data_IF_964867671842
#
_entry.id   IF_964867671842
#
_cell.length_a   1.000
_cell.length_b   1.000
_cell.length_c   1.000
_cell.angle_alpha   90.00
_cell.angle_beta   90.00
_cell.angle_gamma   90.00
#
_symmetry.space_group_name_H-M   'P 1'
#
loop_
_entity.id
_entity.type
_entity.pdbx_description
1 polymer ?
#
# COMPACT_ATOMS: atom_id res chain seq x y z
N UNK A 1 -26.63 -26.26 -14.95
CA UNK A 1 -24.95 -24.85 -15.61
C UNK A 1 -25.46 -23.73 -15.19
N UNK A 2 -23.86 -23.99 -14.46
CA UNK A 2 -23.29 -22.40 -13.51
C UNK A 2 -23.00 -21.86 -15.16
N UNK A 3 -23.31 -20.32 -14.98
CA UNK A 3 -22.73 -19.64 -16.00
C UNK A 3 -21.14 -19.29 -15.36
N UNK A 4 -20.25 -19.73 -16.12
CA UNK A 4 -18.86 -18.90 -16.63
C UNK A 4 -19.25 -17.74 -16.63
N UNK A 5 -19.08 -16.90 -15.31
CA UNK A 5 -18.82 -15.73 -15.64
C UNK A 5 -17.53 -14.98 -16.78
N UNK A 6 -17.53 -14.51 -17.57
CA UNK A 6 -16.59 -13.84 -18.21
C UNK A 6 -15.24 -13.41 -17.42
N UNK A 7 -14.13 -14.35 -17.28
CA UNK A 7 -12.94 -13.88 -16.32
C UNK A 7 -12.45 -13.30 -17.13
N UNK A 8 -12.88 -12.32 -17.68
CA UNK A 8 -11.97 -11.17 -19.00
C UNK A 8 -12.04 -9.77 -17.81
N UNK A 9 -10.44 -9.28 -17.14
CA UNK A 9 -10.77 -8.51 -16.16
C UNK A 9 -9.81 -8.07 -15.67
N UNK A 10 -8.92 -6.88 -14.82
CA UNK A 10 -7.69 -6.35 -14.37
C UNK A 10 -7.82 -7.07 -13.39
N UNK A 11 -8.81 -8.03 -12.81
CA UNK A 11 -8.27 -8.25 -10.98
C UNK A 11 -8.40 -9.51 -10.98
N UNK A 12 -8.61 -9.95 -12.38
CA UNK A 12 -9.08 -11.48 -12.74
C UNK A 12 -7.46 -11.85 -13.30
N UNK A 13 -7.01 -11.07 -14.26
CA UNK A 13 -5.38 -11.17 -14.27
C UNK A 13 -4.55 -10.93 -13.36
N UNK A 14 -4.94 -9.98 -12.40
CA UNK A 14 -3.91 -9.63 -11.38
C UNK A 14 -3.94 -10.73 -10.12
N UNK A 15 -4.85 -11.38 -9.91
CA UNK A 15 -5.40 -12.30 -9.29
C UNK A 15 -4.53 -14.17 -9.78
N UNK A 16 -4.70 -14.21 -10.91
CA UNK A 16 -3.66 -14.87 -12.24
C UNK A 16 -2.02 -14.88 -11.61
N UNK A 17 -1.87 -13.52 -11.59
CA UNK A 17 -0.35 -13.72 -11.54
C UNK A 17 -0.08 -13.88 -10.30
N UNK A 18 -1.00 -13.65 -8.82
CA UNK A 18 -0.59 -14.05 -7.72
C UNK A 18 -0.41 -15.37 -7.47
N UNK A 19 -1.52 -16.08 -8.16
CA UNK A 19 -1.74 -17.45 -7.85
C UNK A 19 -0.40 -18.35 -9.00
N UNK A 20 0.49 -18.09 -9.75
CA UNK A 20 0.95 -18.36 -10.86
C UNK A 20 0.58 -19.01 -11.53
N UNK A 21 -0.52 -18.61 -11.98
CA UNK A 21 -1.90 -19.30 -13.29
C UNK A 21 -1.86 -18.59 -14.53
N UNK A 22 -0.94 -17.49 -14.64
CA UNK A 22 -0.79 -16.98 -15.41
C UNK A 22 -0.51 -17.41 -16.35
N UNK A 23 -0.99 -17.39 -18.28
CA UNK A 23 -0.21 -17.65 -19.43
C UNK A 23 0.75 -18.33 -19.51
N UNK A 24 1.61 -17.27 -19.40
CA UNK A 24 2.91 -17.11 -19.36
C UNK A 24 3.45 -16.98 -18.28
N UNK A 25 4.80 -17.65 -17.59
CA UNK A 25 5.58 -17.59 -16.48
C UNK A 25 6.19 -16.31 -15.97
N UNK A 26 5.40 -15.60 -15.13
CA UNK A 26 5.57 -14.36 -14.60
C UNK A 26 6.68 -15.00 -13.90
N UNK A 27 6.87 -14.18 -13.17
CA UNK A 27 7.93 -14.12 -11.79
C UNK A 27 6.93 -12.54 -10.91
N UNK A 28 6.47 -11.84 -11.68
CA UNK A 28 5.78 -10.50 -10.78
C UNK A 28 5.98 -9.30 -11.64
N UNK A 29 7.53 -9.35 -12.46
CA UNK A 29 7.69 -7.99 -12.73
C UNK A 29 6.86 -6.81 -13.13
N UNK A 30 5.74 -7.67 -13.55
CA UNK A 30 4.67 -6.73 -13.86
C UNK A 30 3.87 -5.88 -13.16
N UNK A 31 4.02 -6.26 -11.70
CA UNK A 31 3.60 -5.73 -10.28
C UNK A 31 4.79 -5.00 -9.81
N UNK A 32 4.38 -3.73 -9.38
CA UNK A 32 4.83 -3.12 -8.09
C UNK A 32 3.82 -2.58 -7.47
N UNK A 33 4.34 -2.55 -5.93
CA UNK A 33 3.61 -3.26 -4.76
C UNK A 33 4.14 -1.72 -4.25
N UNK A 34 3.00 -0.71 -3.41
CA UNK A 34 3.91 1.11 -3.32
C UNK A 34 2.46 0.97 -1.97
N UNK A 35 4.00 1.07 -0.68
CA UNK A 35 2.91 1.06 0.52
C UNK A 35 3.37 2.08 1.36
N UNK A 36 2.81 2.65 2.29
CA UNK A 36 3.17 3.40 2.90
C UNK A 36 4.56 3.16 4.01
N UNK A 37 4.82 2.39 4.39
CA UNK A 37 5.25 1.68 5.79
C UNK A 37 6.00 0.70 5.63
N UNK A 38 6.96 0.38 6.04
CA UNK A 38 7.66 -0.97 6.57
C UNK A 38 6.98 -1.85 7.19
N UNK A 39 5.97 -2.65 6.92
CA UNK A 39 5.36 -3.79 7.43
C UNK A 39 4.02 -4.24 6.40
N UNK A 40 3.68 -3.01 6.07
CA UNK A 40 2.08 -2.80 5.15
C UNK A 40 1.95 -3.77 3.87
N UNK A 41 2.85 -4.03 3.52
CA UNK A 41 3.54 -4.88 2.03
C UNK A 41 3.08 -6.49 2.83
N UNK A 42 3.80 -6.58 3.88
CA UNK A 42 3.83 -7.88 4.77
C UNK A 42 2.29 -7.90 5.02
N UNK A 43 1.80 -7.15 5.93
CA UNK A 43 0.36 -6.98 6.13
C UNK A 43 -0.82 -7.41 4.91
N UNK A 44 -1.17 -6.71 3.82
CA UNK A 44 -1.66 -6.59 2.55
C UNK A 44 -1.47 -7.63 1.55
N UNK A 45 -0.17 -7.44 1.09
CA UNK A 45 -0.43 -8.75 0.51
C UNK A 45 1.20 -10.18 0.58
N UNK A 46 1.60 -10.17 1.79
CA UNK A 46 2.71 -10.76 2.30
C UNK A 46 2.82 -12.40 1.63
N UNK A 47 1.65 -13.25 1.64
CA UNK A 47 1.00 -14.26 1.93
C UNK A 47 1.28 -14.69 0.10
N UNK A 48 1.65 -13.82 -0.89
CA UNK A 48 1.61 -13.98 -2.19
C UNK A 48 3.08 -13.28 -2.51
N UNK A 49 3.72 -12.92 -1.80
CA UNK A 49 5.08 -12.01 -2.18
C UNK A 49 6.15 -12.85 -2.66
N UNK A 50 6.34 -14.61 -2.02
CA UNK A 50 7.20 -14.95 -2.48
C UNK A 50 6.87 -15.29 -4.06
N UNK A 51 6.04 -15.56 -4.43
CA UNK A 51 5.75 -15.72 -5.69
C UNK A 51 5.85 -14.59 -6.74
N UNK A 52 6.28 -13.64 -6.23
CA UNK A 52 6.65 -12.26 -7.27
C UNK A 52 7.73 -11.64 -7.23
N UNK A 53 8.81 -12.82 -7.37
CA UNK A 53 10.01 -12.79 -7.17
C UNK A 53 10.80 -11.19 -8.43
N UNK A 54 10.16 -11.25 -9.11
CA UNK A 54 10.15 -10.09 -10.29
C UNK A 54 9.43 -8.64 -9.91
N UNK A 55 9.05 -8.84 -9.06
CA UNK A 55 8.09 -7.61 -8.49
C UNK A 55 9.03 -6.74 -7.91
N UNK A 56 8.99 -5.10 -7.71
CA UNK A 56 9.22 -4.56 -6.88
C UNK A 56 8.40 -3.44 -6.02
N UNK A 57 8.98 -3.54 -4.43
CA UNK A 57 8.13 -3.17 -3.30
C UNK A 57 8.98 -1.40 -3.30
N UNK A 58 8.10 -0.71 -3.22
CA UNK A 58 8.12 0.83 -2.67
C UNK A 58 7.64 1.33 -1.44
N UNK A 59 8.16 1.54 -0.50
CA UNK A 59 8.26 2.07 0.82
C UNK A 59 8.18 3.54 0.96
N UNK A 60 7.20 4.50 0.94
CA UNK A 60 7.23 5.61 0.63
C UNK A 60 8.10 6.27 1.93
N UNK A 61 7.30 6.08 2.97
CA UNK A 61 8.12 6.65 4.65
C UNK A 61 9.31 5.49 4.90
N UNK A 62 10.14 6.52 5.85
CA UNK A 62 10.90 5.44 6.50
C UNK A 62 10.26 4.60 7.45
N UNK A 63 9.41 4.87 7.87
CA UNK A 63 8.77 4.14 8.96
C UNK A 63 9.28 4.71 10.38
N UNK A 64 9.78 5.80 10.42
CA UNK A 64 10.47 6.44 11.84
C UNK A 64 9.70 7.68 11.96
N UNK A 65 8.82 8.05 13.03
CA UNK A 65 7.89 9.11 13.53
C UNK A 65 9.21 10.23 13.58
N UNK A 66 9.29 11.53 13.46
CA UNK A 66 10.50 12.40 14.09
C UNK A 66 9.95 12.81 15.51
N UNK A 67 8.67 12.49 15.90
CA UNK A 67 8.43 12.45 17.74
C UNK A 67 9.46 11.91 18.16
N UNK A 68 9.77 10.65 17.81
CA UNK A 68 10.82 9.77 18.42
C UNK A 68 9.78 9.10 19.69
N UNK A 69 8.14 8.98 19.52
CA UNK A 69 7.90 8.55 20.54
C UNK A 69 7.93 6.79 20.19
N UNK A 70 7.93 6.37 19.28
CA UNK A 70 8.07 4.81 18.71
C UNK A 70 9.69 5.00 18.76
N UNK A 71 10.35 5.13 18.62
CA UNK A 71 11.79 5.37 18.47
C UNK A 71 12.22 5.01 20.45
N UNK A 72 11.38 6.08 21.23
CA UNK A 72 12.30 5.43 22.50
C UNK A 72 11.65 4.26 23.20
N UNK A 73 10.31 3.66 22.59
CA UNK A 73 9.71 2.67 23.01
C UNK A 73 10.37 1.47 23.00
N UNK A 74 11.36 1.42 21.97
CA UNK A 74 12.32 0.07 21.54
C UNK A 74 13.70 0.58 21.73
N UNK A 75 13.67 1.76 22.64
CA UNK A 75 15.37 2.15 23.31
C UNK A 75 15.85 2.66 22.29
N UNK A 76 15.76 3.52 21.07
CA UNK A 76 16.29 4.40 20.28
C UNK A 76 17.08 5.33 20.78
N UNK A 77 17.53 6.19 20.52
CA UNK A 77 17.87 7.59 21.19
C UNK A 77 17.52 8.59 19.54
N UNK A 78 17.68 7.86 18.57
CA UNK A 78 17.26 9.03 17.45
C UNK A 78 16.77 8.36 16.13
N UNK A 79 15.78 8.54 15.73
CA UNK A 79 14.87 8.64 14.35
C UNK A 79 15.98 7.61 13.30
N UNK A 80 16.89 7.76 13.33
CA UNK A 80 17.90 7.48 11.92
C UNK A 80 18.16 5.83 12.31
N UNK A 81 18.34 5.69 13.86
CA UNK A 81 18.60 4.65 14.44
C UNK A 81 17.59 4.01 14.27
N UNK A 82 16.42 4.39 14.67
CA UNK A 82 14.76 3.49 14.11
C UNK A 82 14.86 2.77 12.69
N UNK A 83 14.97 4.23 12.13
CA UNK A 83 14.24 4.11 10.41
C UNK A 83 15.36 3.10 10.22
N UNK A 84 16.39 2.81 10.61
CA UNK A 84 17.67 1.88 10.67
C UNK A 84 17.56 0.61 10.50
N UNK A 85 16.68 0.36 11.94
CA UNK A 85 16.38 -0.56 12.75
C UNK A 85 15.39 -1.40 11.56
N UNK A 86 14.06 -0.69 11.28
CA UNK A 86 12.92 -1.05 10.66
C UNK A 86 13.33 -1.58 8.98
N UNK A 87 14.79 -0.41 8.55
CA UNK A 87 15.48 -1.11 7.42
C UNK A 87 16.10 -2.83 7.34
N UNK A 88 16.72 -2.92 8.81
CA UNK A 88 17.12 -4.48 8.92
C UNK A 88 16.13 -5.12 8.62
N UNK A 89 14.88 -4.81 9.48
CA UNK A 89 13.38 -6.13 9.67
C UNK A 89 13.48 -6.10 8.24
N UNK A 90 13.15 -5.45 7.63
CA UNK A 90 12.47 -5.73 6.09
C UNK A 90 13.59 -6.57 5.32
N UNK A 91 14.78 -6.56 5.44
CA UNK A 91 15.97 -7.42 4.85
C UNK A 91 15.93 -8.63 5.34
N UNK A 92 15.10 -8.70 6.17
CA UNK A 92 15.05 -9.93 6.87
C UNK A 92 13.86 -10.57 6.60
N UNK A 93 12.84 -9.54 6.14
CA UNK A 93 11.28 -9.91 5.76
C UNK A 93 11.78 -10.37 3.84
N UNK A 94 12.15 -9.64 3.74
CA UNK A 94 12.80 -9.86 2.39
C UNK A 94 13.82 -11.44 1.59
N UNK A 95 14.29 -12.23 2.84
CA UNK A 95 15.24 -12.88 2.54
C UNK A 95 14.23 -14.51 3.04
N UNK A 96 12.75 -14.15 4.55
CA UNK A 96 12.16 -14.85 4.10
C UNK A 96 10.98 -15.19 2.86
N UNK A 97 10.67 -13.87 2.77
CA UNK A 97 10.15 -14.29 1.22
C UNK A 97 10.75 -15.23 0.12
N UNK A 98 12.03 -14.81 0.44
CA UNK A 98 13.02 -15.05 -1.13
C UNK A 98 13.20 -14.36 -2.07
N UNK A 99 12.90 -12.74 -1.78
CA UNK A 99 13.54 -11.58 -2.40
C UNK A 99 14.43 -10.98 -2.22
N UNK A 100 14.80 -10.55 -3.70
CA UNK A 100 15.97 -9.91 -3.98
C UNK A 100 16.18 -8.71 -3.03
N UNK A 101 17.02 -8.34 -2.06
CA UNK A 101 17.38 -6.83 -1.80
C UNK A 101 16.78 -5.69 -2.83
N UNK A 102 17.60 -5.85 -4.07
CA UNK A 102 17.08 -5.06 -5.29
C UNK A 102 15.80 -4.89 -5.57
N UNK A 103 15.07 -5.34 -5.16
CA UNK A 103 13.43 -5.73 -5.34
C UNK A 103 12.65 -4.42 -4.69
N UNK A 104 13.42 -3.52 -3.35
CA UNK A 104 13.31 -2.80 -2.88
C UNK A 104 13.72 -1.17 -3.00
N UNK A 105 12.70 -0.33 -2.84
CA UNK A 105 12.51 0.83 -3.48
C UNK A 105 12.21 1.79 -2.08
N UNK A 106 13.07 2.34 -1.46
CA UNK A 106 12.77 3.53 -0.55
C UNK A 106 12.73 4.42 -0.24
N UNK A 107 11.91 5.55 -0.51
CA UNK A 107 12.13 7.34 -1.00
C UNK A 107 12.27 8.17 0.29
N UNK A 108 11.84 7.23 1.39
CA UNK A 108 12.37 7.85 2.52
C UNK A 108 11.86 9.27 2.82
N UNK A 109 10.84 9.48 2.80
CA UNK A 109 9.64 10.38 3.19
C UNK A 109 9.73 10.19 4.97
N UNK A 110 9.70 11.32 5.69
CA UNK A 110 9.52 11.23 6.88
C UNK A 110 7.70 10.71 7.11
N UNK A 111 7.85 9.16 7.97
CA UNK A 111 6.34 9.05 8.71
C UNK A 111 5.73 10.14 9.11
N UNK A 112 4.41 9.54 9.25
CA UNK A 112 3.34 10.85 9.68
C UNK A 112 3.48 12.02 8.70
N UNK A 113 4.54 12.38 7.81
CA UNK A 113 4.70 13.77 6.97
C UNK A 113 4.18 13.22 5.48
N UNK A 114 3.65 12.34 4.71
CA UNK A 114 3.78 11.87 3.36
C UNK A 114 2.76 12.64 2.63
N UNK A 115 1.50 12.98 3.60
CA UNK A 115 0.56 14.02 2.88
C UNK A 115 1.47 15.51 2.61
N UNK A 116 2.13 16.06 3.66
CA UNK A 116 2.92 17.14 3.34
C UNK A 116 3.50 17.28 2.06
N UNK A 117 3.65 16.23 0.92
CA UNK A 117 4.54 16.00 0.16
C UNK A 117 3.84 15.45 -1.15
N UNK A 118 2.47 15.20 -1.31
CA UNK A 118 1.98 15.02 -2.46
C UNK A 118 2.48 14.61 -3.70
N UNK A 119 2.67 16.46 -4.28
CA UNK A 119 3.08 16.60 -5.15
C UNK A 119 4.50 16.00 -5.89
N UNK A 120 5.67 16.31 -5.12
CA UNK A 120 6.89 15.47 -4.87
C UNK A 120 6.73 13.72 -5.20
N UNK A 121 5.78 13.64 -4.17
CA UNK A 121 5.90 11.76 -3.71
C UNK A 121 5.14 11.25 -5.30
N UNK A 122 4.06 11.93 -5.48
CA UNK A 122 3.61 11.83 -7.09
C UNK A 122 4.21 11.37 -8.22
N UNK A 123 5.48 12.94 -8.27
CA UNK A 123 5.74 12.90 -9.72
C UNK A 123 7.12 11.45 -9.19
N UNK A 124 7.46 11.29 -8.69
CA UNK A 124 8.81 10.56 -8.07
C UNK A 124 8.03 8.90 -8.56
N UNK A 125 6.92 8.88 -7.87
CA UNK A 125 6.16 7.43 -8.61
C UNK A 125 5.76 7.42 -10.18
N UNK A 126 5.70 8.95 -10.39
CA UNK A 126 5.47 8.71 -12.19
C UNK A 126 6.73 8.06 -12.60
N UNK A 127 7.92 8.70 -11.91
CA UNK A 127 9.41 8.04 -12.70
C UNK A 127 9.26 6.73 -12.53
N UNK A 128 8.99 6.41 -11.05
CA UNK A 128 9.05 4.87 -11.12
C UNK A 128 8.48 3.63 -11.81
N UNK A 129 7.33 4.18 -11.89
CA UNK A 129 6.36 3.53 -13.10
C UNK A 129 6.38 3.80 -14.43
N UNK A 130 7.21 4.31 -14.56
CA UNK A 130 8.42 4.85 -15.97
C UNK A 130 9.05 3.94 -16.47
N UNK A 131 9.81 3.91 -15.28
CA UNK A 131 11.03 2.98 -16.10
C UNK A 131 11.02 1.55 -16.50
N UNK A 132 9.94 0.55 -16.66
CA UNK A 132 9.14 -0.43 -17.16
C UNK A 132 7.98 -0.74 -17.59
N UNK A 133 7.57 -1.72 -18.21
CA UNK A 133 5.97 -2.50 -18.62
C UNK A 133 5.56 -2.55 -17.39
N UNK A 134 4.68 -2.05 -16.51
CA UNK A 134 4.36 -2.45 -15.56
C UNK A 134 2.59 -2.27 -15.86
N UNK A 135 2.31 -3.76 -15.36
CA UNK A 135 1.08 -3.71 -15.64
C UNK A 135 -0.35 -3.51 -14.41
N UNK A 136 0.15 -3.67 -12.96
CA UNK A 136 -0.50 -3.36 -12.40
C UNK A 136 0.40 -2.39 -11.15
N UNK A 137 -0.33 -1.64 -10.45
CA UNK A 137 -0.08 -1.24 -9.12
C UNK A 137 -0.85 -1.60 -8.28
N UNK A 138 -0.55 -2.61 -6.96
CA UNK A 138 -0.57 -2.96 -5.65
C UNK A 138 -0.21 -1.65 -4.54
N UNK A 139 -1.54 -1.40 -4.00
CA UNK A 139 -1.15 0.22 -2.95
C UNK A 139 -1.92 0.15 -1.99
N UNK A 140 -2.26 0.87 -1.38
CA UNK A 140 -3.53 1.31 -0.46
C UNK A 140 -4.66 1.63 -0.51
N UNK A 141 -5.59 1.50 -0.32
CA UNK A 141 -6.94 1.94 -0.48
C UNK A 141 -6.96 3.20 0.07
N UNK A 142 -8.28 4.31 -0.16
CA UNK A 142 -8.48 5.68 0.09
C UNK A 142 -9.46 5.53 1.51
N UNK A 143 -9.04 5.31 2.26
CA UNK A 143 -10.62 4.71 3.53
C UNK A 143 -10.35 5.36 4.83
N UNK A 144 -9.06 6.47 4.98
CA UNK A 144 -9.31 7.00 6.46
C UNK A 144 -8.02 6.48 7.48
N UNK A 145 -7.15 5.04 6.83
CA UNK A 145 -6.77 4.16 8.07
C UNK A 145 -5.70 4.95 8.81
N UNK A 146 -5.09 5.96 7.74
CA UNK A 146 -3.68 6.31 8.17
C UNK A 146 -3.39 7.53 7.30
N UNK A 147 -2.88 9.18 7.71
CA UNK A 147 -2.98 9.36 6.56
C UNK A 147 -1.72 9.45 5.84
N UNK A 148 -1.02 8.67 5.83
CA UNK A 148 0.67 8.33 4.69
C UNK A 148 0.04 7.34 3.47
N UNK A 149 -0.92 6.46 4.32
CA UNK A 149 -1.80 4.93 3.36
C UNK A 149 -2.45 6.17 2.30
N UNK A 150 -3.43 7.00 2.98
CA UNK A 150 -3.88 7.77 2.34
C UNK A 150 -3.21 8.68 0.79
N UNK A 151 -1.77 9.28 1.33
CA UNK A 151 -1.27 9.82 0.66
C UNK A 151 -0.91 8.98 -0.10
N UNK A 152 -0.09 7.74 -0.10
CA UNK A 152 -0.08 6.82 -0.74
C UNK A 152 -1.22 6.80 -2.14
N UNK A 153 -2.02 5.87 -1.47
CA UNK A 153 -3.10 5.97 -2.33
C UNK A 153 -3.46 6.93 -3.29
N UNK A 154 -3.59 8.78 -3.21
CA UNK A 154 -3.24 9.65 -4.06
C UNK A 154 -1.96 10.15 -4.79
N UNK A 155 -0.90 9.39 -4.18
CA UNK A 155 -0.17 9.55 -5.24
C UNK A 155 0.40 8.26 -6.51
N UNK A 156 -0.54 7.51 -5.86
CA UNK A 156 -0.25 6.16 -7.22
C UNK A 156 -1.34 6.96 -8.16
N UNK A 157 -2.76 7.06 -7.79
CA UNK A 157 -3.42 7.67 -9.13
C UNK A 157 -3.19 9.16 -9.63
N UNK A 158 -2.65 9.79 -8.89
CA UNK A 158 -1.99 10.91 -9.37
C UNK A 158 -0.56 10.70 -10.50
N UNK A 159 -0.01 9.74 -10.18
CA UNK A 159 1.14 9.04 -10.79
C UNK A 159 0.77 8.43 -12.36
N UNK A 160 -0.64 7.95 -12.06
CA UNK A 160 -1.30 6.72 -13.08
C UNK A 160 -2.08 8.45 -14.23
N UNK A 161 -2.58 9.48 -13.58
CA UNK A 161 -2.96 10.43 -14.55
C UNK A 161 -1.75 10.85 -15.25
N UNK A 162 -0.77 11.35 -14.76
CA UNK A 162 0.32 11.73 -14.83
C UNK A 162 0.97 10.83 -16.46
N UNK A 163 0.99 9.73 -16.37
CA UNK A 163 1.59 8.89 -17.19
C UNK A 163 0.01 8.65 -18.39
N UNK A 164 -1.09 8.90 -18.75
CA UNK A 164 -1.91 9.10 -19.22
C UNK A 164 -1.77 10.40 -19.90
N UNK A 165 -1.60 11.33 -19.18
CA UNK A 165 -1.24 12.76 -19.85
C UNK A 165 -0.26 13.22 -20.69
N UNK A 166 0.51 12.16 -20.32
CA UNK A 166 2.12 12.13 -21.56
C UNK A 166 1.88 10.56 -22.36
N UNK A 167 0.67 10.55 -22.84
CA UNK A 167 0.64 10.05 -23.58
C UNK A 167 0.35 8.39 -23.60
N UNK A 168 1.41 7.76 -22.24
CA UNK A 168 1.67 6.85 -21.66
C UNK A 168 0.86 5.64 -21.07
N UNK A 169 0.74 4.53 -21.09
CA UNK A 169 0.08 3.07 -20.75
C UNK A 169 0.12 3.24 -19.35
N UNK A 170 -0.47 3.54 -18.41
CA UNK A 170 -0.79 3.24 -16.84
C UNK A 170 -1.37 2.29 -16.78
N UNK A 171 -1.09 1.94 -15.47
CA UNK A 171 -1.39 0.27 -14.73
C UNK A 171 -2.25 0.48 -14.12
N UNK A 172 -2.88 -0.75 -14.11
CA UNK A 172 -4.30 -1.21 -13.61
C UNK A 172 -4.09 -0.85 -12.00
N UNK A 173 -4.75 0.15 -11.31
CA UNK A 173 -4.58 0.30 -9.77
C UNK A 173 -5.16 -1.08 -8.96
N UNK A 174 -4.75 -1.73 -8.01
CA UNK A 174 -5.53 -2.50 -7.15
C UNK A 174 -4.80 -1.99 -5.99
N UNK A 175 -5.91 -2.17 -5.10
CA UNK A 175 -5.74 -1.84 -3.66
C UNK A 175 -5.58 -3.36 -2.75
N UNK A 176 -5.08 -3.29 -1.93
CA UNK A 176 -4.80 -4.30 -0.95
C UNK A 176 -5.76 -3.73 0.31
N UNK A 177 -6.75 -4.74 0.39
CA UNK A 177 -7.56 -4.77 1.89
C UNK A 177 -6.66 -3.84 2.72
N UNK A 178 -7.01 -3.26 3.98
CA UNK A 178 -6.15 -2.59 5.30
C UNK A 178 -7.18 -2.25 6.27
N UNK A 179 -7.01 -1.20 7.06
CA UNK A 179 -7.28 -1.21 8.38
C UNK A 179 -8.27 -0.12 8.45
N UNK A 180 -9.14 0.48 8.33
CA UNK A 180 -9.85 1.77 8.86
C UNK A 180 -10.96 2.15 9.56
N UNK A 181 -11.89 2.95 9.97
CA UNK A 181 -12.70 3.20 11.01
C UNK A 181 -13.97 2.69 10.45
N UNK A 182 -14.64 1.67 10.98
CA UNK A 182 -15.93 1.06 10.66
C UNK A 182 -17.05 2.08 11.51
N UNK A 183 -18.30 1.54 11.41
CA UNK A 183 -19.45 1.83 12.34
C UNK A 183 -19.40 0.88 13.24
N UNK A 184 -19.24 0.00 13.66
CA UNK A 184 -19.12 -0.24 15.15
C UNK A 184 -17.98 -0.86 15.82
N UNK A 185 -16.46 -0.25 15.26
CA UNK A 185 -14.83 0.09 15.54
C UNK A 185 -14.27 0.03 14.41
N UNK A 186 -13.05 -0.54 14.67
CA UNK A 186 -11.81 -0.99 13.64
C UNK A 186 -12.55 -1.83 12.53
N UNK A 187 -12.34 -1.55 11.27
CA UNK A 187 -12.30 -2.60 10.59
C UNK A 187 -10.94 -3.12 10.16
N UNK A 188 -10.52 -4.39 10.18
CA UNK A 188 -9.12 -4.71 9.67
C UNK A 188 -8.53 -6.12 8.86
N UNK A 189 -7.93 -5.71 7.83
CA UNK A 189 -7.39 -6.61 6.54
C UNK A 189 -8.73 -6.78 6.01
N UNK A 190 -9.93 -5.23 5.74
CA UNK A 190 -11.65 -5.78 5.02
C UNK A 190 -11.79 -4.14 4.35
N UNK A 191 -11.98 -3.94 3.38
CA UNK A 191 -12.57 -2.80 2.59
C UNK A 191 -13.42 -2.13 3.40
N UNK A 192 -13.45 -1.00 3.94
CA UNK A 192 -15.46 -0.38 3.94
C UNK A 192 -15.89 -0.65 2.56
N UNK A 193 -17.34 -0.67 3.43
CA UNK A 193 -18.21 -1.30 2.56
C UNK A 193 -18.50 0.05 1.46
N UNK A 194 -17.75 0.21 1.06
CA UNK A 194 -18.64 1.02 0.03
C UNK A 194 -18.74 0.05 -1.26
N UNK A 195 -20.13 0.39 -1.84
CA UNK A 195 -20.79 -0.81 -2.58
C UNK A 195 -20.81 -0.27 -3.69
N UNK A 196 -19.92 -1.00 -4.52
CA UNK A 196 -19.61 -1.21 -6.11
C UNK A 196 -18.59 -1.91 -6.72
N UNK A 197 -17.04 -1.92 -6.16
CA UNK A 197 -16.29 -2.12 -7.05
C UNK A 197 -16.18 -4.24 -6.58
N UNK A 198 -15.81 -4.36 -7.97
CA UNK A 198 -15.43 -5.89 -8.07
C UNK A 198 -13.98 -6.14 -6.91
N UNK A 199 -14.23 -7.23 -6.00
CA UNK A 199 -13.75 -7.30 -5.07
C UNK A 199 -13.11 -8.91 -5.43
N UNK A 200 -11.87 -9.66 -5.28
CA UNK A 200 -11.53 -10.89 -4.96
C UNK A 200 -11.04 -11.03 -3.37
N UNK A 201 -11.03 -12.16 -3.33
CA UNK A 201 -10.65 -12.35 -1.76
C UNK A 201 -10.03 -14.24 -2.30
N UNK A 202 -8.44 -13.87 -1.94
CA UNK A 202 -7.37 -14.75 -1.98
C UNK A 202 -7.13 -15.35 -0.35
N UNK A 203 -7.30 -17.15 -0.29
CA UNK A 203 -7.09 -17.99 0.71
C UNK A 203 -5.93 -18.47 0.54
N UNK A 204 -5.16 -17.94 1.18
CA UNK A 204 -3.40 -18.19 1.69
C UNK A 204 -3.36 -20.25 1.92
N UNK A 205 -2.56 -20.69 1.40
CA UNK A 205 -2.14 -21.95 1.63
C UNK A 205 -1.63 -22.15 2.86
N UNK A 206 -1.80 -23.21 3.67
CA UNK A 206 -0.74 -23.25 4.67
C UNK A 206 0.84 -22.58 4.67
N UNK A 207 1.58 -23.24 3.92
CA UNK A 207 3.24 -22.34 3.47
C UNK A 207 3.02 -21.18 3.44
N UNK A 208 1.96 -20.74 2.93
CA UNK A 208 1.87 -19.39 2.39
C UNK A 208 1.63 -18.25 3.51
N UNK A 209 0.72 -19.20 4.26
CA UNK A 209 0.67 -18.39 6.03
C UNK A 209 1.39 -18.52 6.58
N UNK A 210 2.15 -19.49 6.81
CA UNK A 210 3.24 -19.89 7.30
C UNK A 210 4.70 -18.96 7.19
N UNK A 211 4.66 -18.61 6.07
CA UNK A 211 5.51 -17.74 5.50
C UNK A 211 5.62 -15.84 5.71
N UNK A 212 4.06 -15.85 5.67
CA UNK A 212 3.81 -14.59 5.94
C UNK A 212 3.67 -14.39 7.30
N UNK A 213 3.86 -14.88 8.29
CA UNK A 213 3.87 -15.44 10.35
C UNK A 213 5.38 -14.84 10.30
N UNK A 214 6.30 -15.92 9.51
CA UNK A 214 7.90 -15.45 9.29
C UNK A 214 8.19 -13.97 9.22
N UNK A 215 7.47 -13.39 8.10
CA UNK A 215 7.45 -12.21 7.58
C UNK A 215 7.16 -10.65 8.83
N UNK A 216 6.37 -11.51 9.29
CA UNK A 216 5.43 -10.72 10.61
C UNK A 216 5.96 -10.36 11.75
N UNK A 217 6.93 -11.86 12.01
CA UNK A 217 7.67 -12.01 13.08
C UNK A 217 9.01 -11.03 12.65
N UNK A 218 9.54 -10.98 11.85
CA UNK A 218 11.13 -10.13 11.57
C UNK A 218 10.69 -8.50 11.65
N UNK A 219 9.42 -7.96 11.95
CA UNK A 219 9.11 -6.48 12.21
C UNK A 219 9.29 -6.50 13.70
N UNK A 220 10.25 -6.80 14.40
CA UNK A 220 10.60 -6.67 15.82
C UNK A 220 10.49 -5.30 16.73
N UNK A 221 10.16 -4.39 16.21
CA UNK A 221 9.89 -2.81 16.23
C UNK A 221 8.34 -2.61 16.18
N UNK A 222 7.52 -3.69 15.58
CA UNK A 222 6.47 -3.21 15.16
C UNK A 222 5.30 -4.34 15.51
N UNK A 223 5.66 -5.67 16.53
CA UNK A 223 4.98 -6.79 17.00
C UNK A 223 3.79 -6.33 18.05
N UNK A 224 3.95 -4.81 18.56
CA UNK A 224 2.74 -4.96 19.17
C UNK A 224 1.44 -4.51 18.32
N UNK A 225 1.84 -3.35 16.82
CA UNK A 225 1.37 -2.70 15.49
C UNK A 225 0.67 -3.73 15.09
N UNK A 226 1.34 -4.66 14.92
CA UNK A 226 0.87 -5.92 13.85
C UNK A 226 0.60 -7.08 14.82
N UNK A 227 -0.20 -7.42 15.86
CA UNK A 227 -0.45 -8.23 16.57
C UNK A 227 -1.90 -8.21 15.91
N UNK A 228 -2.83 -7.37 15.64
CA UNK A 228 -4.49 -7.90 15.28
C UNK A 228 -4.34 -8.64 13.69
N UNK A 229 -2.93 -8.18 12.75
CA UNK A 229 -2.82 -8.56 11.90
C UNK A 229 -2.77 -10.12 11.33
N UNK A 230 -3.96 -11.04 11.35
CA UNK A 230 -4.26 -12.15 11.60
C UNK A 230 -4.76 -12.95 10.15
N UNK A 231 -5.29 -12.58 9.51
CA UNK A 231 -6.03 -12.94 8.47
C UNK A 231 -5.22 -13.76 7.77
N UNK A 232 -6.10 -14.76 7.45
CA UNK A 232 -5.59 -15.95 6.08
C UNK A 232 -6.56 -15.82 4.99
N UNK A 233 -6.51 -14.50 4.64
CA UNK A 233 -7.93 -14.38 3.55
C UNK A 233 -7.01 -12.40 2.75
N UNK A 234 -6.84 -12.61 1.87
CA UNK A 234 -5.70 -11.24 1.20
C UNK A 234 -7.34 -10.89 0.38
N UNK A 235 -7.12 -9.25 0.71
CA UNK A 235 -8.72 -9.16 -0.22
C UNK A 235 -8.02 -7.71 -1.22
N UNK A 236 -8.44 -7.99 -2.31
CA UNK A 236 -8.10 -6.82 -3.35
C UNK A 236 -9.07 -6.55 -4.18
N UNK A 237 -9.08 -5.28 -4.44
CA UNK A 237 -9.87 -4.86 -5.61
C UNK A 237 -9.62 -3.35 -6.65
N UNK A 238 -10.05 -3.68 -7.66
CA UNK A 238 -9.64 -2.32 -8.70
C UNK A 238 -10.07 -0.89 -8.01
N UNK A 239 -9.08 -0.28 -7.67
CA UNK A 239 -9.31 1.17 -7.03
C UNK A 239 -10.54 1.87 -8.12
N UNK A 240 -11.56 2.35 -6.72
CA UNK A 240 -12.56 3.21 -7.73
C UNK A 240 -11.82 4.72 -7.69
N UNK A 241 -12.86 5.12 -8.52
CA UNK A 241 -12.83 6.75 -8.64
C UNK A 241 -12.51 6.87 -7.28
N UNK A 242 -11.51 8.34 -6.93
CA UNK A 242 -11.49 8.80 -5.83
C UNK A 242 -11.55 10.27 -6.12
N UNK A 243 -12.80 11.22 -4.73
CA UNK A 243 -12.54 12.55 -4.89
C UNK A 243 -11.86 12.55 -3.86
N UNK A 244 -10.28 12.93 -3.84
CA UNK A 244 -9.32 12.90 -2.88
C UNK A 244 -9.23 15.06 -2.30
N UNK A 245 -10.44 15.63 -2.51
CA UNK A 245 -10.66 16.69 -2.48
C UNK A 245 -11.56 16.63 -1.41
N UNK A 246 -12.44 15.50 -0.84
CA UNK A 246 -13.12 14.61 -0.10
C UNK A 246 -12.60 14.01 0.67
N UNK A 247 -13.06 13.96 2.05
CA UNK A 247 -12.42 13.03 2.82
C UNK A 247 -12.77 11.61 3.11
N UNK A 248 -12.24 10.63 3.16
CA UNK A 248 -12.07 9.24 2.54
C UNK A 248 -13.61 8.65 3.62
N UNK A 249 -14.18 7.59 3.60
CA UNK A 249 -14.99 7.17 4.19
C UNK A 249 -16.06 7.73 4.73
N UNK A 250 -16.76 8.74 4.00
CA UNK A 250 -17.93 9.85 4.84
C UNK A 250 -17.69 10.56 5.63
N UNK A 251 -15.57 11.01 6.11
CA UNK A 251 -15.40 11.50 6.60
C UNK A 251 -14.83 10.71 8.13
N UNK A 252 -15.38 9.30 8.07
CA UNK A 252 -14.84 8.84 9.47
C UNK A 252 -13.23 8.28 8.97
N UNK A 253 -12.21 9.07 10.46
CA UNK A 253 -10.90 8.92 10.00
C UNK A 253 -10.56 7.86 11.21
N UNK A 254 -10.01 6.60 11.20
CA UNK A 254 -9.35 6.13 11.99
C UNK A 254 -7.76 6.88 12.62
N UNK A 255 -7.22 7.36 12.15
CA UNK A 255 -6.17 8.40 12.36
C UNK A 255 -6.53 9.15 13.28
N UNK A 256 -8.18 9.90 13.50
CA UNK A 256 -8.23 10.85 14.56
C UNK A 256 -8.72 9.80 16.18
N UNK A 257 -8.68 8.65 16.00
CA UNK A 257 -8.31 7.69 17.16
C UNK A 257 -7.06 7.14 17.52
N UNK A 258 -6.22 7.83 16.83
CA UNK A 258 -4.73 7.23 17.09
C UNK A 258 -3.80 9.12 17.08
N UNK A 259 -2.87 8.98 18.32
CA UNK A 259 -2.16 9.90 18.68
C UNK A 259 -1.35 10.97 17.74
N UNK A 260 -1.45 10.95 16.09
CA UNK A 260 -0.91 11.44 15.36
C UNK A 260 -0.95 12.82 15.13
N UNK A 261 -1.18 13.86 15.69
CA UNK A 261 -1.62 14.55 15.69
C UNK A 261 -1.63 15.59 14.83
N UNK A 262 -2.69 14.76 13.76
CA UNK A 262 -3.21 14.70 11.91
C UNK A 262 -4.59 15.61 12.17
N UNK A 263 -4.42 16.28 12.05
CA UNK A 263 -6.23 17.50 11.58
C UNK A 263 -6.23 17.02 10.24
N UNK A 264 -8.09 16.52 9.56
CA UNK A 264 -8.32 16.34 8.71
C UNK A 264 -8.23 17.72 7.41
N UNK A 265 -8.64 18.93 8.07
CA UNK A 265 -8.40 20.10 7.18
C UNK A 265 -7.05 20.37 6.50
N UNK A 266 -5.70 19.64 7.31
CA UNK A 266 -4.54 19.63 6.52
C UNK A 266 -4.72 18.59 5.54
N UNK A 267 -5.01 17.51 5.51
CA UNK A 267 -5.01 17.05 4.40
C UNK A 267 -5.96 17.36 3.03
N UNK A 268 -7.25 18.03 3.57
CA UNK A 268 -8.18 18.57 2.64
C UNK A 268 -7.32 19.86 1.96
N UNK A 269 -6.07 20.53 2.73
CA UNK A 269 -5.69 22.04 1.91
C UNK A 269 -4.25 21.33 0.96
N UNK A 270 -3.40 20.01 1.72
CA UNK A 270 -2.79 19.50 0.77
C UNK A 270 -3.03 19.24 -0.32
N UNK A 271 -4.27 17.79 -0.52
CA UNK A 271 -4.36 17.18 -1.84
C UNK A 271 -5.38 18.47 -2.57
N UNK A 272 -5.41 19.61 -2.30
CA UNK A 272 -5.99 20.83 -2.51
C UNK A 272 -4.70 21.52 -4.00
N UNK A 273 -4.10 21.90 -2.62
CA UNK A 273 -2.51 22.08 -3.34
C UNK A 273 -1.76 20.89 -4.60
N UNK A 274 -1.74 19.84 -4.48
CA UNK A 274 -1.18 18.84 -5.11
C UNK A 274 -2.00 19.23 -6.57
N UNK A 275 -3.29 19.01 -6.05
CA UNK A 275 -4.04 18.91 -7.40
C UNK A 275 -3.81 20.33 -8.00
N UNK A 276 -3.76 21.48 -8.05
CA UNK A 276 -3.20 22.47 -8.48
C UNK A 276 -2.27 22.58 -9.32
N UNK A 277 -1.01 21.91 -7.98
CA UNK A 277 0.51 21.52 -8.62
C UNK A 277 0.72 20.69 -9.78
N UNK A 278 -0.01 19.64 -9.67
CA UNK A 278 -0.18 18.57 -10.64
C UNK A 278 -0.53 18.65 -12.13
N UNK A 279 -1.82 19.91 -11.84
CA UNK A 279 -3.12 19.77 -12.91
C UNK A 279 -3.33 18.53 -13.30
N UNK A 280 -4.20 18.17 -12.34
CA UNK A 280 -4.65 16.99 -12.15
C UNK A 280 -6.15 17.63 -12.15
N UNK A 281 -7.21 16.24 -12.88
CA UNK A 281 -8.25 16.44 -13.41
C UNK A 281 -9.54 17.12 -12.19
N UNK A 282 -10.49 17.44 -12.09
CA UNK A 282 -11.37 17.43 -10.96
C UNK A 282 -12.03 16.22 -11.15
N UNK A 283 -12.64 16.15 -9.98
CA UNK A 283 -13.77 14.71 -10.05
C UNK A 283 -15.14 14.91 -10.39
#
# INVERSE_FOLDING_TARGET
>A
MQHAADRSGPLAEFAALLLGAAPHRSDGAEIVIVVAHPDDETIGIGGHLAGLRGSRIVHVTDGAPRDLEDARAYGFETWQDYAEARHRELEAVLAAAGLPSTALISLGYPDKQAAGNLGSLARELTGLLAERDVSFVCTHPYEGGHPDHDATAFAVHAACHLLRRDGRQAPAIVEMAFYSAGPEGAVLQDFNSHSGSERIELHLTEAAFERKQCMLACHRTQQRTLAPFTARIERFRVAPAYDFLALPNSGRLYYEALPLGFEPAVWLHAAAAAHEELGLDRP
#
